data_IF_175402797006
#
_entry.id   IF_175402797006
#
_cell.length_a   1.000
_cell.length_b   1.000
_cell.length_c   1.000
_cell.angle_alpha   90.00
_cell.angle_beta   90.00
_cell.angle_gamma   90.00
#
_symmetry.space_group_name_H-M   'P 1'
#
loop_
_entity.id
_entity.type
_entity.pdbx_description
1 polymer ?
#
# COMPACT_ATOMS: atom_id res chain seq x y z
N UNK A 1 -9.42 0.41 7.12
CA UNK A 1 -7.54 -0.54 7.39
C UNK A 1 -6.76 -0.28 6.27
N UNK A 2 -6.71 -0.13 4.98
CA UNK A 2 -6.10 0.58 4.33
C UNK A 2 -5.54 1.97 4.49
N UNK A 3 -6.44 2.75 4.63
CA UNK A 3 -6.49 4.27 4.62
C UNK A 3 -5.48 4.47 6.05
N UNK A 4 -5.96 3.96 6.92
CA UNK A 4 -5.17 3.99 8.10
C UNK A 4 -4.00 3.13 8.50
N UNK A 5 -3.51 2.45 7.75
CA UNK A 5 -2.23 1.62 7.52
C UNK A 5 -1.16 2.35 6.52
N UNK A 6 -1.94 3.31 5.16
CA UNK A 6 -1.23 3.75 4.65
C UNK A 6 -0.89 5.36 5.32
N UNK A 7 -1.58 5.95 5.50
CA UNK A 7 -1.45 7.12 6.50
C UNK A 7 -0.20 6.97 7.73
N UNK A 8 -0.47 5.58 8.47
CA UNK A 8 0.70 5.48 9.26
C UNK A 8 2.01 4.99 9.01
N UNK A 9 2.22 5.13 7.19
CA UNK A 9 3.50 5.13 6.13
C UNK A 9 3.64 6.43 5.66
N UNK A 10 2.95 7.63 6.31
CA UNK A 10 3.03 8.75 5.40
C UNK A 10 2.56 9.04 4.29
N UNK A 11 1.40 8.41 3.88
CA UNK A 11 0.80 8.33 2.17
C UNK A 11 -0.27 8.37 2.22
N UNK A 12 -0.96 8.70 1.13
CA UNK A 12 -2.61 8.14 1.10
C UNK A 12 -2.96 7.38 0.54
N UNK A 13 -3.72 7.32 0.50
CA UNK A 13 -4.50 5.51 -0.15
C UNK A 13 -4.46 6.05 -1.59
N UNK A 14 -4.94 7.03 -1.95
CA UNK A 14 -4.89 7.70 -3.50
C UNK A 14 -3.47 7.36 -3.93
N UNK A 15 -2.55 8.34 -3.50
CA UNK A 15 -1.20 8.22 -3.89
C UNK A 15 -0.75 6.69 -3.64
N UNK A 16 -1.04 6.07 -2.80
CA UNK A 16 -0.48 4.35 -2.82
C UNK A 16 -0.92 3.27 -4.49
N UNK A 17 -2.33 3.64 -4.18
CA UNK A 17 -3.09 3.04 -5.42
C UNK A 17 -2.21 3.63 -6.81
N UNK A 18 -1.80 4.73 -6.82
CA UNK A 18 -1.35 5.01 -8.11
C UNK A 18 -0.13 4.99 -8.37
N UNK A 19 0.96 5.17 -7.39
CA UNK A 19 1.95 4.44 -7.17
C UNK A 19 2.44 2.66 -7.51
N UNK A 20 1.31 1.66 -7.14
CA UNK A 20 0.60 0.56 -7.15
C UNK A 20 0.68 -0.01 -8.95
N UNK A 21 -0.42 1.23 -9.43
CA UNK A 21 -0.37 1.33 -10.59
C UNK A 21 0.80 1.55 -11.83
N UNK A 22 1.22 2.77 -11.20
CA UNK A 22 2.87 2.98 -12.42
C UNK A 22 3.73 2.05 -12.03
N UNK A 23 3.84 1.54 -11.12
CA UNK A 23 5.16 -0.02 -10.71
C UNK A 23 3.86 -1.04 -11.38
N UNK A 24 3.08 -1.26 -12.09
CA UNK A 24 2.37 -2.45 -12.99
C UNK A 24 2.01 -3.42 -11.69
N UNK A 25 1.91 -2.95 -10.32
CA UNK A 25 1.36 -3.78 -9.38
C UNK A 25 0.01 -4.36 -9.42
N UNK A 26 -0.45 -5.00 -10.11
CA UNK A 26 -1.99 -5.43 -9.99
C UNK A 26 -2.40 -6.27 -8.48
N UNK A 27 -2.85 -5.90 -7.43
CA UNK A 27 -2.83 -5.93 -6.23
C UNK A 27 -4.40 -5.81 -5.90
N UNK A 28 -5.20 -6.60 -5.39
CA UNK A 28 -6.46 -7.04 -5.10
C UNK A 28 -6.58 -5.87 -3.93
N UNK A 29 -7.96 -5.06 -3.54
CA UNK A 29 -7.96 -4.48 -2.11
C UNK A 29 -8.08 -5.38 -1.20
N UNK A 30 -8.68 -6.69 -1.34
CA UNK A 30 -8.94 -7.13 -0.53
C UNK A 30 -7.64 -7.75 0.48
N UNK A 31 -6.89 -8.13 -0.29
CA UNK A 31 -5.53 -9.05 0.01
C UNK A 31 -4.66 -7.86 0.31
N UNK A 32 -4.57 -6.78 -0.02
CA UNK A 32 -4.23 -5.11 0.47
C UNK A 32 -4.54 -5.27 1.66
N UNK A 33 -5.94 -4.96 1.83
CA UNK A 33 -6.39 -4.64 3.77
C UNK A 33 -6.29 -5.93 4.64
N UNK A 34 -5.83 -6.85 4.43
CA UNK A 34 -5.35 -8.14 5.14
C UNK A 34 -3.84 -7.89 5.51
N UNK A 35 -3.28 -7.61 4.32
CA UNK A 35 -1.76 -7.34 4.81
C UNK A 35 -1.55 -6.51 5.32
N UNK A 36 -2.10 -5.07 5.18
CA UNK A 36 -1.74 -4.00 5.94
C UNK A 36 -2.30 -4.25 7.48
N UNK A 37 -3.22 -5.17 8.01
CA UNK A 37 -3.47 -5.56 9.01
C UNK A 37 -2.76 -7.18 10.06
N UNK A 38 -2.22 -7.74 9.23
CA UNK A 38 -1.74 -8.56 9.74
C UNK A 38 -0.26 -8.80 9.34
N UNK A 39 0.25 -8.01 8.17
CA UNK A 39 1.99 -7.61 8.10
C UNK A 39 2.42 -6.67 8.15
N UNK A 40 2.21 -5.94 8.68
CA UNK A 40 2.80 -4.42 8.53
C UNK A 40 3.79 -4.05 8.00
N UNK A 41 4.78 -5.11 8.09
CA UNK A 41 6.03 -5.11 8.00
C UNK A 41 6.01 -5.13 6.00
N UNK A 42 5.41 -6.12 5.20
CA UNK A 42 5.11 -6.33 4.19
C UNK A 42 4.36 -5.64 3.63
N UNK A 43 3.41 -4.62 4.41
CA UNK A 43 2.11 -3.40 4.11
C UNK A 43 3.28 -2.00 3.23
N UNK A 44 4.56 -1.99 5.06
CA UNK A 44 5.30 -1.01 4.40
C UNK A 44 6.13 -1.15 3.25
N UNK A 45 6.31 -2.47 2.67
CA UNK A 45 7.79 -2.42 1.49
C UNK A 45 7.07 -1.97 0.34
N UNK A 46 5.13 -2.96 0.21
CA UNK A 46 4.46 -2.04 -0.97
C UNK A 46 4.22 -0.89 -0.80
N UNK A 47 4.27 0.07 0.49
CA UNK A 47 4.02 1.29 0.39
C UNK A 47 5.79 2.01 -0.50
N UNK A 48 6.45 1.56 0.27
CA UNK A 48 7.94 2.43 -0.35
C UNK A 48 8.15 1.69 -1.77
N UNK A 49 7.61 0.36 -2.51
CA UNK A 49 7.65 0.41 -4.29
C UNK A 49 6.62 1.43 -4.50
N UNK A 50 5.62 1.72 -4.00
CA UNK A 50 4.86 2.67 -4.77
C UNK A 50 5.15 3.68 -4.25
N UNK A 51 6.38 4.55 -3.39
CA UNK A 51 6.97 5.85 -3.16
C UNK A 51 7.62 5.60 -4.20
N UNK A 52 8.56 5.12 -4.83
CA UNK A 52 9.26 5.09 -5.90
C UNK A 52 9.04 5.16 -7.07
N UNK A 53 7.55 5.02 -7.37
CA UNK A 53 7.20 4.74 -8.72
C UNK A 53 6.53 6.03 -8.66
#
# INVERSE_FOLDING_TARGET
RINAAARANGMSYSRLIHGLKQANVQLDRKVLADIAVRDAQAFAAIVEIAKGA
#
